data_IF_999692274550
#
_entry.id   IF_999692274550
#
_cell.length_a   1.000
_cell.length_b   1.000
_cell.length_c   1.000
_cell.angle_alpha   90.00
_cell.angle_beta   90.00
_cell.angle_gamma   90.00
#
_symmetry.space_group_name_H-M   'P 1'
#
loop_
_entity.id
_entity.type
_entity.pdbx_description
1 polymer ?
#
# COMPACT_ATOMS: atom_id res chain seq x y z
N UNK A 1 -3.41 5.59 -16.22
CA UNK A 1 -4.13 5.77 -16.29
C UNK A 1 -5.18 5.96 -14.46
N UNK A 2 -5.28 4.19 -14.56
CA UNK A 2 -6.04 4.09 -13.07
C UNK A 2 -5.11 4.86 -11.49
N UNK A 3 -4.24 4.62 -11.70
CA UNK A 3 -3.37 5.15 -10.03
C UNK A 3 -3.79 6.41 -9.46
N UNK A 4 -3.93 7.55 -11.53
CA UNK A 4 -4.14 8.84 -11.24
C UNK A 4 -5.67 9.00 -10.57
N UNK A 5 -6.46 8.46 -11.43
CA UNK A 5 -7.84 7.99 -10.73
C UNK A 5 -8.26 7.88 -9.08
N UNK A 6 -7.63 6.56 -8.78
CA UNK A 6 -7.42 6.45 -7.46
C UNK A 6 -6.98 7.59 -6.58
N UNK A 7 -5.65 8.36 -6.60
CA UNK A 7 -5.02 9.01 -5.99
C UNK A 7 -6.03 10.42 -6.14
N UNK A 8 -7.26 10.85 -7.15
CA UNK A 8 -8.03 11.75 -6.86
C UNK A 8 -9.34 11.25 -6.20
N UNK A 9 -9.65 10.27 -6.00
CA UNK A 9 -11.27 9.68 -5.79
C UNK A 9 -11.11 9.16 -4.03
N UNK A 10 -10.40 8.60 -3.80
CA UNK A 10 -9.95 7.91 -2.56
C UNK A 10 -8.99 8.41 -1.65
N UNK A 11 -9.69 8.24 -0.08
CA UNK A 11 -8.72 8.99 1.02
C UNK A 11 -7.08 7.72 0.83
N UNK A 12 -6.71 9.48 1.72
CA UNK A 12 -5.35 8.72 1.79
C UNK A 12 -4.83 7.62 2.07
N UNK A 13 -5.52 7.28 3.23
CA UNK A 13 -5.38 6.01 3.96
C UNK A 13 -5.75 4.54 3.03
N UNK A 14 -6.53 5.00 2.15
CA UNK A 14 -7.24 3.68 1.40
C UNK A 14 -5.93 3.73 0.19
N UNK A 15 -5.57 4.53 -0.27
CA UNK A 15 -4.41 4.48 -1.19
C UNK A 15 -3.22 4.51 -0.61
N UNK A 16 -3.24 4.40 0.15
CA UNK A 16 -1.25 3.99 0.93
C UNK A 16 -1.47 2.59 1.38
N UNK A 17 -2.89 2.03 1.74
CA UNK A 17 -3.06 0.60 1.66
C UNK A 17 -3.19 -0.32 0.24
N UNK A 18 -3.95 0.23 -0.40
CA UNK A 18 -3.57 -0.31 -1.79
C UNK A 18 -1.74 -0.23 -2.19
N UNK A 19 -1.38 1.02 -2.07
CA UNK A 19 0.22 0.80 -2.45
C UNK A 19 1.03 0.23 -1.46
N UNK A 20 0.77 0.00 -0.25
CA UNK A 20 1.83 -1.53 0.48
C UNK A 20 1.45 -2.96 -0.12
N UNK A 21 -0.10 -2.87 -0.06
CA UNK A 21 -0.24 -4.42 -0.67
C UNK A 21 0.50 -4.65 -2.19
N UNK A 22 0.42 -3.20 -3.03
CA UNK A 22 0.95 -3.89 -4.66
C UNK A 22 2.55 -4.61 -4.51
N UNK A 23 2.97 -3.61 -3.69
CA UNK A 23 4.62 -3.72 -3.30
C UNK A 23 5.28 -5.03 -2.59
N UNK A 24 3.68 -5.74 -1.62
CA UNK A 24 3.79 -6.69 -0.78
C UNK A 24 3.72 -7.93 -1.90
N UNK A 25 2.69 -7.65 -3.13
CA UNK A 25 2.12 -8.80 -3.90
C UNK A 25 3.51 -9.12 -5.11
N UNK A 26 4.58 -8.52 -4.76
CA UNK A 26 5.89 -8.38 -5.44
C UNK A 26 7.00 -9.43 -4.66
N UNK A 27 7.00 -9.80 -3.39
CA UNK A 27 7.79 -9.91 -2.52
C UNK A 27 7.43 -11.08 -1.51
N UNK A 28 8.32 -11.66 -1.13
CA UNK A 28 7.83 -12.87 -0.67
C UNK A 28 7.81 -12.65 0.99
N UNK A 29 7.83 -11.24 1.45
CA UNK A 29 7.78 -10.35 2.63
C UNK A 29 6.89 -9.90 2.68
N UNK A 30 6.60 -9.84 3.98
CA UNK A 30 5.12 -9.01 4.93
C UNK A 30 5.98 -7.85 5.25
N UNK A 31 6.83 -7.09 4.53
CA UNK A 31 7.98 -5.91 4.89
C UNK A 31 8.10 -5.12 3.55
N UNK A 32 8.51 -3.75 3.72
CA UNK A 32 9.00 -2.86 2.67
C UNK A 32 9.86 -2.20 3.00
N UNK A 33 10.80 -1.82 2.46
CA UNK A 33 11.85 -0.55 2.58
C UNK A 33 11.17 0.57 1.89
N UNK A 34 10.55 1.26 2.44
CA UNK A 34 10.09 3.02 1.63
C UNK A 34 9.89 3.75 2.36
N UNK A 35 10.35 4.95 2.18
CA UNK A 35 10.68 6.31 3.04
C UNK A 35 9.41 6.22 2.82
N UNK A 36 8.39 7.67 3.93
CA UNK A 36 7.21 8.75 3.70
C UNK A 36 6.99 9.66 2.83
N UNK A 37 8.75 9.75 2.21
CA UNK A 37 8.64 10.74 1.13
C UNK A 37 8.62 10.15 -0.26
N UNK A 38 8.91 8.93 -0.13
CA UNK A 38 9.09 8.03 -1.65
C UNK A 38 7.35 7.60 -1.90
N UNK A 39 6.79 7.34 -0.43
CA UNK A 39 5.31 6.92 -0.50
C UNK A 39 4.33 8.60 -1.13
N UNK A 40 4.96 9.75 -0.43
CA UNK A 40 4.40 10.98 -0.89
C UNK A 40 4.72 11.46 -2.38
N UNK A 41 5.76 10.90 -2.79
CA UNK A 41 5.75 10.99 -4.60
C UNK A 41 5.05 10.20 -5.26
N UNK A 42 4.94 8.89 -4.78
CA UNK A 42 3.98 7.66 -5.88
C UNK A 42 2.66 7.79 -5.57
N UNK A 43 2.19 8.74 -4.44
CA UNK A 43 0.85 8.85 -4.25
C UNK A 43 0.42 10.05 -4.61
N UNK A 44 1.31 11.25 -5.22
CA UNK A 44 1.17 12.47 -5.58
C UNK A 44 0.08 13.70 -4.36
N UNK A 45 0.67 13.12 -2.85
CA UNK A 45 0.29 13.97 -2.50
C UNK A 45 1.25 14.19 -0.80
N UNK A 46 0.49 15.43 -0.33
CA UNK A 46 2.01 15.70 0.50
C UNK A 46 1.99 14.49 1.77
N UNK A 47 3.39 15.12 2.24
CA UNK A 47 4.24 14.20 3.41
C UNK A 47 3.79 14.20 4.39
N UNK A 48 2.88 14.87 4.83
CA UNK A 48 2.12 15.11 5.79
C UNK A 48 0.54 14.44 6.05
N UNK A 49 0.12 14.40 4.79
CA UNK A 49 -0.80 13.18 4.73
C UNK A 49 -0.66 11.78 4.46
N UNK A 50 0.68 11.45 4.21
CA UNK A 50 1.38 10.17 4.66
C UNK A 50 1.49 9.49 5.77
N UNK A 51 2.06 10.84 6.24
CA UNK A 51 2.73 10.43 8.22
C UNK A 51 1.25 10.14 9.05
N UNK A 52 0.24 11.16 8.49
CA UNK A 52 -0.99 11.10 9.36
C UNK A 52 -1.64 9.32 9.09
N UNK A 53 -1.74 9.02 7.80
CA UNK A 53 -2.00 8.25 6.64
C UNK A 53 -1.71 6.31 7.65
N UNK A 54 -0.05 6.75 8.25
CA UNK A 54 1.02 5.86 8.74
C UNK A 54 0.51 5.61 9.72
N UNK A 55 0.61 6.55 10.67
CA UNK A 55 -0.12 6.67 11.99
C UNK A 55 -0.71 6.06 12.59
N UNK A 56 -2.37 6.43 11.71
CA UNK A 56 -3.54 6.15 11.43
C UNK A 56 -3.29 4.18 11.81
N UNK A 57 -2.77 3.79 10.80
CA UNK A 57 -2.68 2.24 10.52
C UNK A 57 -1.76 2.06 11.70
N UNK A 58 -0.62 2.44 12.37
CA UNK A 58 0.26 2.14 13.38
C UNK A 58 -0.64 2.06 14.66
N UNK A 59 -1.90 2.91 14.72
CA UNK A 59 -2.43 3.20 16.08
C UNK A 59 -3.57 1.90 15.88
N UNK A 60 -3.88 1.66 14.85
CA UNK A 60 -4.81 0.27 14.57
C UNK A 60 -3.95 -1.06 14.50
N UNK A 61 -2.74 -1.26 14.60
CA UNK A 61 -1.98 -2.22 15.21
C UNK A 61 -2.00 -2.75 12.96
N UNK A 62 -1.86 -2.22 12.37
CA UNK A 62 -2.07 -2.79 10.94
C UNK A 62 -0.38 -3.03 10.58
N UNK A 63 0.26 -1.86 10.95
CA UNK A 63 1.32 -1.83 10.98
C UNK A 63 2.31 -1.01 11.47
N UNK A 64 3.91 -2.02 11.36
CA UNK A 64 5.12 -1.31 12.15
C UNK A 64 5.68 -0.05 10.79
N UNK A 65 5.74 1.07 11.48
CA UNK A 65 6.37 1.91 10.63
C UNK A 65 7.78 2.45 11.59
N UNK A 66 8.65 2.38 10.53
CA UNK A 66 10.67 2.97 11.53
C UNK A 66 11.97 3.23 10.73
N UNK A 67 12.43 4.20 10.84
CA UNK A 67 13.47 4.00 9.61
C UNK A 67 13.17 4.24 8.30
N UNK A 68 12.29 4.27 7.71
CA UNK A 68 11.84 4.06 6.37
C UNK A 68 11.40 2.77 5.78
N UNK A 69 11.21 1.49 7.01
CA UNK A 69 10.69 0.51 7.23
C UNK A 69 9.20 0.21 7.36
N UNK A 70 8.13 -0.33 6.69
CA UNK A 70 7.41 -0.37 7.06
C UNK A 70 6.93 -2.39 6.89
N UNK A 71 6.67 -2.71 8.18
CA UNK A 71 6.44 -4.09 8.25
C UNK A 71 4.86 -4.12 8.66
N UNK A 72 4.49 -5.22 7.95
CA UNK A 72 3.02 -5.26 7.70
C UNK A 72 2.61 -6.20 9.08
N UNK A 73 1.99 -5.71 9.97
CA UNK A 73 1.50 -6.85 11.21
C UNK A 73 -0.03 -7.50 10.62
N UNK A 74 -0.81 -6.99 9.79
CA UNK A 74 -2.53 -7.52 10.14
C UNK A 74 -2.34 -7.03 8.20
N UNK A 75 -1.91 -8.52 7.16
CA UNK A 75 -2.79 -8.32 5.88
C UNK A 75 -3.41 -7.78 5.69
N UNK A 76 -4.59 -9.11 6.21
CA UNK A 76 -5.84 -9.01 5.94
C UNK A 76 -7.05 -7.76 6.49
N UNK A 77 -6.76 -6.74 7.82
CA UNK A 77 -7.16 -5.63 7.78
C UNK A 77 -6.54 -4.78 7.06
N UNK A 78 -4.99 -4.54 6.63
CA UNK A 78 -4.71 -3.72 5.31
C UNK A 78 -5.59 -3.70 4.00
N UNK A 79 -5.94 -5.33 3.80
CA UNK A 79 -6.61 -5.27 2.47
C UNK A 79 -7.89 -4.98 2.47
N UNK A 80 -8.68 -4.78 3.94
CA UNK A 80 -9.89 -4.42 4.14
C UNK A 80 -10.08 -3.04 3.98
N UNK A 81 -9.23 -2.19 3.96
CA UNK A 81 -8.81 -0.59 4.72
C UNK A 81 -8.33 -0.39 2.70
N UNK A 82 -7.96 -0.98 1.55
CA UNK A 82 -7.63 -0.61 0.65
C UNK A 82 -8.92 -0.39 -0.23
N UNK A 83 -9.19 0.66 -1.11
CA UNK A 83 -9.94 1.07 -2.40
C UNK A 83 -10.14 -0.52 -2.98
N UNK A 84 -11.01 -0.56 -3.29
CA UNK A 84 -11.58 -1.34 -4.75
C UNK A 84 -10.37 -1.27 -5.52
N UNK A 85 -10.00 -0.19 -5.93
CA UNK A 85 -8.75 -0.19 -6.57
C UNK A 85 -7.54 -1.23 -6.81
N UNK A 86 -7.84 -1.97 -5.21
CA UNK A 86 -6.72 -3.15 -5.66
C UNK A 86 -6.84 -4.20 -5.84
N UNK A 87 -7.92 -4.33 -5.95
CA UNK A 87 -8.15 -5.85 -6.68
C UNK A 87 -8.82 -5.80 -8.19
N UNK A 88 -8.90 -4.66 -8.81
CA UNK A 88 -8.58 -4.75 -9.82
C UNK A 88 -6.87 -4.74 -10.53
N UNK A 89 -6.03 -3.85 -9.93
CA UNK A 89 -5.12 -3.83 -10.25
C UNK A 89 -4.14 -5.25 -9.95
N UNK A 90 -4.44 -6.01 -9.08
CA UNK A 90 -3.76 -7.24 -8.40
C UNK A 90 -4.28 -8.43 -9.77
N UNK A 91 -5.44 -8.20 -10.12
CA UNK A 91 -6.10 -9.37 -10.97
C UNK A 91 -5.51 -8.81 -12.34
N UNK A 92 -5.24 -7.51 -12.73
CA UNK A 92 -4.58 -7.12 -14.16
C UNK A 92 -3.08 -7.84 -13.63
N UNK A 93 -2.31 -7.73 -12.54
CA UNK A 93 -0.95 -7.89 -12.36
C UNK A 93 -0.56 -9.41 -13.02
N UNK A 94 -1.78 -10.15 -11.66
CA UNK A 94 -1.85 -11.68 -12.24
C UNK A 94 -2.34 -12.09 -13.77
N UNK A 95 -2.94 -11.47 -14.60
CA UNK A 95 -2.86 -11.90 -15.83
C UNK A 95 -1.58 -11.54 -16.48
N UNK A 96 -1.24 -10.23 -16.51
CA UNK A 96 -0.07 -10.30 -17.32
C UNK A 96 1.36 -11.00 -16.81
N UNK A 97 1.23 -11.18 -15.49
CA UNK A 97 2.77 -11.79 -15.26
C UNK A 97 2.05 -13.50 -14.70
N UNK A 98 1.63 -14.53 -14.98
CA UNK A 98 0.85 -15.40 -14.91
C UNK A 98 2.44 -16.60 -14.41
N UNK A 99 3.01 -15.72 -13.35
CA UNK A 99 3.59 -16.97 -12.19
C UNK A 99 3.69 -16.98 -11.01
N UNK A 100 3.98 -17.73 -10.20
CA UNK A 100 3.51 -17.23 -8.60
C UNK A 100 4.89 -16.54 -8.37
N UNK A 101 5.00 -15.81 -7.36
CA UNK A 101 5.65 -15.77 -6.24
C UNK A 101 5.81 -16.99 -5.35
N UNK A 102 6.77 -17.94 -5.37
CA UNK A 102 6.90 -18.92 -4.74
C UNK A 102 6.84 -18.82 -3.41
N UNK A 103 6.10 -20.21 -2.64
CA UNK A 103 5.92 -20.30 -1.38
C UNK A 103 6.96 -19.88 0.27
#
# INVERSE_FOLDING_TARGET
AQTAVCNRYHAIDQQLCRRLLLGLDRLPTDSLTMTQELLANLLGVRREGVTAAALKLQLAGVIRYSRGHIDVLDRVRLENRACECYGVARKEYFRLLPMPLAA
#
